data_IF_832608153163
#
_entry.id   IF_832608153163
#
_cell.length_a   1.000
_cell.length_b   1.000
_cell.length_c   1.000
_cell.angle_alpha   90.00
_cell.angle_beta   90.00
_cell.angle_gamma   90.00
#
_symmetry.space_group_name_H-M   'P 1'
#
loop_
_entity.id
_entity.type
_entity.pdbx_description
1 polymer ?
#
# COMPACT_ATOMS: atom_id res chain seq x y z
N UNK A 1 -18.67 26.36 -8.84
CA UNK A 1 -18.70 25.42 -9.91
C UNK A 1 -18.55 24.31 -9.26
N UNK A 2 -19.10 23.39 -10.03
CA UNK A 2 -19.38 22.15 -10.48
C UNK A 2 -18.90 21.02 -11.19
N UNK A 3 -17.68 20.04 -10.60
CA UNK A 3 -17.24 19.40 -12.29
C UNK A 3 -17.02 17.72 -11.61
N UNK A 4 -16.45 17.23 -12.06
CA UNK A 4 -16.61 15.67 -12.09
C UNK A 4 -14.97 15.58 -12.09
N UNK A 5 -14.28 14.93 -11.27
CA UNK A 5 -13.21 14.14 -11.23
C UNK A 5 -13.54 12.56 -10.77
N UNK A 6 -12.88 11.45 -12.04
CA UNK A 6 -12.84 10.03 -11.49
C UNK A 6 -14.44 9.96 -11.32
N UNK A 7 -15.11 10.15 -12.30
CA UNK A 7 -16.32 9.64 -12.25
C UNK A 7 -17.33 10.36 -10.81
N UNK A 8 -16.45 10.77 -10.24
CA UNK A 8 -16.91 11.87 -8.69
C UNK A 8 -17.29 12.90 -8.69
N UNK A 9 -18.17 13.64 -8.26
CA UNK A 9 -18.68 15.10 -8.68
C UNK A 9 -17.83 15.63 -7.41
N UNK A 10 -17.54 17.03 -7.82
CA UNK A 10 -16.93 17.72 -6.89
C UNK A 10 -17.31 19.23 -6.76
N UNK A 11 -17.24 20.02 -5.68
CA UNK A 11 -17.37 21.43 -5.91
C UNK A 11 -15.98 21.91 -5.78
N UNK A 12 -15.49 23.03 -6.74
CA UNK A 12 -14.78 23.94 -7.07
C UNK A 12 -14.46 25.24 -6.95
N UNK A 13 -14.36 26.25 -5.95
CA UNK A 13 -14.34 27.82 -6.11
C UNK A 13 -12.46 28.13 -6.21
N UNK A 14 -12.30 28.79 -6.59
CA UNK A 14 -10.84 29.54 -7.01
C UNK A 14 -11.04 30.88 -6.91
N UNK A 15 -9.96 31.76 -6.59
CA UNK A 15 -9.73 32.96 -6.51
C UNK A 15 -8.29 33.18 -7.48
N UNK A 16 -7.95 34.31 -8.11
CA UNK A 16 -6.61 34.78 -8.40
C UNK A 16 -6.04 36.21 -8.21
N UNK A 17 -4.79 36.00 -7.73
CA UNK A 17 -4.16 37.49 -7.42
C UNK A 17 -3.17 37.61 -8.32
N UNK A 18 -2.58 38.86 -8.70
CA UNK A 18 -1.91 39.08 -9.46
C UNK A 18 -0.93 39.84 -8.41
N UNK A 19 0.61 39.64 -8.19
CA UNK A 19 1.35 40.44 -7.21
C UNK A 19 2.54 40.48 -8.37
N UNK A 20 3.67 41.84 -7.67
CA UNK A 20 4.59 42.37 -8.23
C UNK A 20 5.48 41.22 -8.70
N UNK A 21 5.35 39.95 -8.47
CA UNK A 21 6.48 39.36 -8.44
C UNK A 21 6.04 37.46 -8.50
N UNK A 22 4.82 37.22 -8.76
CA UNK A 22 4.17 36.02 -9.34
C UNK A 22 2.81 36.63 -9.38
N UNK A 23 1.77 35.38 -10.43
CA UNK A 23 0.33 35.09 -10.34
C UNK A 23 0.36 34.17 -8.99
N UNK A 24 -0.87 34.47 -8.52
CA UNK A 24 -1.20 33.35 -7.44
C UNK A 24 -2.53 32.52 -7.82
N UNK A 25 -3.02 31.50 -7.59
CA UNK A 25 -4.05 31.00 -7.83
C UNK A 25 -4.54 30.06 -6.35
N UNK A 26 -5.53 29.84 -5.82
CA UNK A 26 -6.18 29.32 -4.54
C UNK A 26 -7.25 28.48 -5.22
N UNK A 27 -6.85 27.25 -5.15
CA UNK A 27 -8.41 26.91 -5.30
C UNK A 27 -9.17 26.24 -3.95
N UNK A 28 -10.21 26.29 -3.76
CA UNK A 28 -10.79 25.24 -2.70
C UNK A 28 -12.03 23.77 -3.44
N UNK A 29 -11.10 22.55 -2.92
CA UNK A 29 -12.26 21.94 -3.31
C UNK A 29 -13.17 21.33 -2.25
N UNK A 30 -13.80 20.40 -2.67
CA UNK A 30 -14.94 19.47 -1.55
C UNK A 30 -15.77 18.24 -2.20
N UNK A 31 -16.02 16.85 -2.01
CA UNK A 31 -16.48 16.11 -2.20
C UNK A 31 -17.12 15.47 -1.52
N UNK A 32 -17.71 14.26 -1.87
CA UNK A 32 -18.04 12.90 -1.00
C UNK A 32 -18.21 12.34 -2.50
N UNK A 33 -16.93 11.44 -2.07
CA UNK A 33 -16.57 10.45 -2.98
C UNK A 33 -16.81 8.99 -2.53
N UNK A 34 -16.96 8.02 -3.51
CA UNK A 34 -17.14 6.62 -3.27
C UNK A 34 -15.95 5.76 -3.89
N UNK A 35 -14.92 5.70 -3.02
CA UNK A 35 -13.81 4.99 -3.32
C UNK A 35 -13.56 3.91 -4.49
N UNK A 36 -14.91 3.39 -4.23
CA UNK A 36 -14.86 2.06 -4.84
C UNK A 36 -15.45 2.31 -6.65
N UNK A 37 -16.11 3.68 -6.70
CA UNK A 37 -16.81 4.04 -7.94
C UNK A 37 -15.72 4.61 -8.62
N UNK A 38 -14.35 5.09 -8.11
CA UNK A 38 -12.91 5.69 -8.70
C UNK A 38 -13.00 5.44 -10.27
N UNK A 39 -13.10 4.24 -10.59
CA UNK A 39 -12.58 3.59 -11.91
C UNK A 39 -11.12 3.47 -11.46
N UNK A 40 -9.91 3.86 -10.58
CA UNK A 40 -8.82 4.15 -10.67
C UNK A 40 -8.29 2.57 -10.11
N UNK A 41 -9.26 1.90 -8.89
CA UNK A 41 -8.42 0.62 -8.25
C UNK A 41 -8.68 -0.83 -9.08
N UNK A 42 -7.75 -1.61 -8.53
CA UNK A 42 -7.97 -3.02 -9.53
C UNK A 42 -9.87 -3.40 -8.72
N UNK A 43 -10.48 -4.10 -9.94
CA UNK A 43 -11.66 -4.80 -9.68
C UNK A 43 -12.01 -5.29 -8.29
N UNK A 44 -11.21 -6.51 -7.58
CA UNK A 44 -10.50 -7.01 -6.49
C UNK A 44 -10.68 -6.20 -5.54
N UNK A 45 -10.35 -5.08 -5.40
CA UNK A 45 -10.28 -3.94 -4.43
C UNK A 45 -11.22 -3.01 -4.24
N UNK A 46 -11.88 -2.90 -5.50
CA UNK A 46 -13.18 -2.00 -5.58
C UNK A 46 -14.95 -2.79 -4.83
N UNK A 47 -14.44 -4.19 -5.02
CA UNK A 47 -15.45 -4.88 -4.35
C UNK A 47 -15.17 -5.31 -3.20
N UNK A 48 -14.07 -4.84 -2.43
CA UNK A 48 -14.01 -4.88 -1.01
C UNK A 48 -14.19 -3.81 -0.04
N UNK A 49 -14.55 -2.54 -1.04
CA UNK A 49 -14.47 -1.14 -0.53
C UNK A 49 -15.97 -0.70 -0.74
N UNK A 50 -16.30 -0.24 0.34
CA UNK A 50 -17.98 0.78 0.71
C UNK A 50 -18.14 1.65 1.18
N UNK A 51 -19.45 2.60 0.91
CA UNK A 51 -19.61 3.66 1.77
C UNK A 51 -18.47 5.01 0.23
N UNK A 52 -19.17 6.30 1.71
CA UNK A 52 -18.12 7.35 0.89
C UNK A 52 -17.29 8.46 1.63
N UNK A 53 -16.97 9.04 1.50
CA UNK A 53 -15.80 9.77 2.59
C UNK A 53 -16.37 11.04 1.71
N UNK A 54 -16.45 12.01 2.78
CA UNK A 54 -16.28 13.38 2.86
C UNK A 54 -15.10 14.17 2.64
N UNK A 55 -15.05 15.03 1.49
CA UNK A 55 -13.33 15.40 1.55
C UNK A 55 -13.64 16.77 1.79
N UNK A 56 -12.36 17.60 1.91
CA UNK A 56 -12.11 19.49 2.01
C UNK A 56 -10.61 19.43 1.11
N UNK A 57 -10.18 20.14 0.15
CA UNK A 57 -9.15 19.79 -0.29
C UNK A 57 -8.56 21.26 -0.97
N UNK A 58 -7.69 21.48 -0.90
CA UNK A 58 -6.71 23.29 -0.97
C UNK A 58 -5.72 23.36 -1.63
N UNK A 59 -5.89 23.93 -2.71
CA UNK A 59 -4.72 24.21 -3.81
C UNK A 59 -3.62 25.53 -4.08
N UNK A 60 -2.75 25.72 -3.42
CA UNK A 60 -1.95 26.64 -3.91
C UNK A 60 -1.03 26.82 -4.80
N UNK A 61 -1.30 27.74 -6.04
CA UNK A 61 -0.40 27.61 -7.27
C UNK A 61 -0.34 28.98 -6.84
N UNK A 62 1.89 28.94 -7.54
CA UNK A 62 2.06 30.50 -7.45
C UNK A 62 2.95 30.00 -8.98
N UNK A 63 3.14 30.89 -9.79
CA UNK A 63 3.20 31.28 -10.85
C UNK A 63 4.32 32.52 -10.94
N UNK A 64 5.79 32.44 -10.46
CA UNK A 64 6.15 33.59 -10.91
C UNK A 64 7.17 33.84 -12.22
N UNK A 65 7.02 35.40 -12.48
CA UNK A 65 7.29 35.97 -13.61
C UNK A 65 8.35 35.39 -14.40
N UNK A 66 9.68 34.94 -13.79
CA UNK A 66 10.86 34.57 -14.15
C UNK A 66 11.25 33.37 -13.48
N UNK A 67 10.24 32.60 -12.82
CA UNK A 67 11.06 30.80 -12.31
C UNK A 67 9.77 30.45 -12.91
N UNK A 68 10.24 28.44 -12.54
CA UNK A 68 9.04 27.73 -12.75
C UNK A 68 8.14 28.06 -11.61
N UNK A 69 6.58 26.82 -11.88
CA UNK A 69 5.58 26.86 -11.41
C UNK A 69 5.89 26.46 -10.32
N UNK A 70 5.42 26.34 -8.58
CA UNK A 70 5.29 25.17 -7.75
C UNK A 70 3.95 25.41 -7.20
N UNK A 71 3.38 24.10 -6.51
CA UNK A 71 1.99 24.00 -6.03
C UNK A 71 2.36 24.02 -4.67
N UNK A 72 1.10 23.72 -3.72
CA UNK A 72 0.98 22.76 -2.95
C UNK A 72 -0.50 22.84 -2.78
N UNK A 73 -0.68 20.54 -2.48
CA UNK A 73 -2.29 20.41 -2.25
C UNK A 73 -2.07 20.22 -0.83
N UNK A 74 -3.17 20.65 -0.11
CA UNK A 74 -3.97 19.88 1.09
C UNK A 74 -4.91 19.14 1.20
N UNK A 75 -5.30 17.61 1.17
CA UNK A 75 -6.89 17.35 1.49
C UNK A 75 -6.70 16.45 2.74
N UNK A 76 -8.16 16.80 3.57
CA UNK A 76 -8.83 16.05 4.60
C UNK A 76 -10.02 15.61 4.19
N UNK A 77 -9.88 14.72 4.69
CA UNK A 77 -11.04 13.81 5.08
C UNK A 77 -11.76 12.66 6.18
N UNK A 78 -12.33 12.34 6.21
CA UNK A 78 -12.71 10.98 7.34
C UNK A 78 -13.36 9.77 6.50
N UNK A 79 -12.43 8.96 6.84
CA UNK A 79 -12.91 6.92 6.78
C UNK A 79 -14.33 6.19 7.21
N UNK A 80 -14.42 7.46 8.09
CA UNK A 80 -15.52 6.60 8.90
C UNK A 80 -16.78 6.18 8.45
N UNK A 81 -17.44 6.89 7.65
CA UNK A 81 -18.11 6.29 6.72
C UNK A 81 -18.06 5.08 5.46
N UNK A 82 -16.54 4.99 5.55
CA UNK A 82 -16.21 3.80 4.61
C UNK A 82 -15.53 2.49 5.29
N UNK A 83 -15.99 1.18 4.52
CA UNK A 83 -15.84 0.21 5.30
C UNK A 83 -14.91 -0.55 4.11
N UNK A 84 -13.69 -1.57 4.65
CA UNK A 84 -13.10 -2.20 3.48
C UNK A 84 -13.23 -3.66 4.28
N UNK A 85 -13.11 -4.99 3.49
CA UNK A 85 -13.16 -6.13 3.80
C UNK A 85 -11.92 -6.59 2.90
N UNK A 86 -10.86 -5.82 2.68
CA UNK A 86 -9.58 -5.97 2.25
C UNK A 86 -8.95 -6.86 3.36
N UNK A 87 -7.73 -8.06 3.34
CA UNK A 87 -6.93 -8.24 4.23
C UNK A 87 -7.07 -7.70 5.29
N UNK A 88 -6.25 -8.05 6.40
CA UNK A 88 -5.17 -7.74 7.65
C UNK A 88 -3.83 -7.37 7.00
N UNK A 89 -3.73 -6.17 7.43
CA UNK A 89 -4.24 -5.11 8.80
C UNK A 89 -5.11 -4.09 7.72
N UNK A 90 -5.77 -3.80 6.40
CA UNK A 90 -6.94 -3.37 5.50
C UNK A 90 -7.92 -2.85 5.84
N UNK A 91 -8.10 -4.56 6.70
CA UNK A 91 -9.96 -4.36 7.41
C UNK A 91 -10.20 -3.29 7.88
N UNK A 92 -11.66 -2.80 7.71
CA UNK A 92 -11.56 -1.58 8.52
C UNK A 92 -13.14 -1.71 8.51
N UNK A 93 -14.35 -1.82 9.71
CA UNK A 93 -15.60 -1.56 9.66
C UNK A 93 -16.42 -0.06 9.39
N UNK A 94 -17.43 0.02 8.50
CA UNK A 94 -17.86 1.23 8.70
C UNK A 94 -18.14 1.68 10.27
N UNK A 95 -18.26 3.12 10.48
CA UNK A 95 -18.41 3.65 11.69
C UNK A 95 -17.59 4.22 12.48
N UNK A 96 -16.20 3.56 12.35
CA UNK A 96 -15.01 4.07 13.21
C UNK A 96 -14.31 4.88 12.14
N UNK A 97 -14.01 6.22 13.16
CA UNK A 97 -13.27 7.36 12.04
C UNK A 97 -11.73 6.82 12.46
N UNK A 98 -11.44 7.35 10.92
CA UNK A 98 -10.44 7.22 10.03
C UNK A 98 -9.88 8.73 9.30
N UNK A 99 -9.24 9.52 10.04
CA UNK A 99 -9.25 10.73 9.86
C UNK A 99 -7.98 10.17 9.12
N UNK A 100 -7.66 11.01 7.36
CA UNK A 100 -6.83 11.06 6.63
C UNK A 100 -6.66 12.65 6.05
N UNK A 101 -5.00 12.77 6.14
CA UNK A 101 -4.55 13.91 5.38
C UNK A 101 -3.63 13.52 4.47
N UNK A 102 -3.63 14.28 3.20
CA UNK A 102 -2.62 14.36 2.13
C UNK A 102 -2.03 15.52 1.93
N UNK A 103 -0.48 15.71 2.14
CA UNK A 103 0.15 17.19 1.40
C UNK A 103 0.94 16.25 0.50
N UNK A 104 0.47 17.61 0.07
CA UNK A 104 1.61 17.39 -1.45
C UNK A 104 2.22 18.41 -2.09
N UNK A 105 3.61 18.93 -2.12
CA UNK A 105 4.40 19.87 -2.30
C UNK A 105 4.68 19.44 -3.57
N UNK A 106 4.74 20.42 -4.99
CA UNK A 106 5.15 19.74 -6.09
C UNK A 106 5.91 21.08 -6.93
N UNK A 107 6.36 20.96 -7.99
CA UNK A 107 6.75 21.51 -9.45
C UNK A 107 6.49 21.09 -10.80
N UNK A 108 6.85 21.52 -11.92
CA UNK A 108 6.88 20.94 -12.83
C UNK A 108 7.46 19.93 -13.36
N UNK A 109 8.57 19.19 -12.88
CA UNK A 109 9.25 18.21 -12.74
C UNK A 109 8.89 16.94 -11.50
N UNK A 110 8.17 17.10 -10.64
CA UNK A 110 8.04 16.36 -9.78
C UNK A 110 7.02 16.81 -8.43
N UNK A 111 6.80 16.11 -7.38
CA UNK A 111 6.04 16.40 -6.46
C UNK A 111 6.46 15.49 -5.27
N UNK A 112 6.64 16.14 -4.12
CA UNK A 112 6.13 15.09 -2.88
C UNK A 112 4.95 15.04 -2.58
N UNK A 113 4.52 14.00 -1.73
CA UNK A 113 3.63 13.81 -1.30
C UNK A 113 3.36 12.92 0.28
N UNK A 114 3.18 13.70 1.23
CA UNK A 114 3.05 13.41 2.69
C UNK A 114 1.89 13.20 2.69
N UNK A 115 1.27 12.17 4.11
CA UNK A 115 0.13 12.02 4.35
C UNK A 115 0.23 10.84 5.74
N UNK A 116 -1.17 10.95 5.96
CA UNK A 116 -1.15 10.24 7.96
C UNK A 116 -2.59 9.48 7.31
N UNK A 117 -2.84 8.23 7.80
CA UNK A 117 -4.72 8.08 8.01
C UNK A 117 -4.71 7.32 9.57
N UNK A 118 -5.26 7.89 10.62
CA UNK A 118 -5.37 7.63 11.94
C UNK A 118 -4.26 8.21 12.48
N UNK A 119 -3.56 7.47 13.69
CA UNK A 119 -2.75 8.39 14.74
C UNK A 119 -0.81 7.51 14.39
N UNK A 120 -1.58 6.20 13.54
CA UNK A 120 -0.20 5.57 13.20
C UNK A 120 0.00 4.95 11.63
N UNK A 121 -0.89 5.19 11.02
CA UNK A 121 -0.45 5.00 9.56
C UNK A 121 0.04 6.43 8.91
N UNK A 122 1.48 6.20 8.56
CA UNK A 122 1.67 7.22 7.55
C UNK A 122 2.63 6.96 6.22
N UNK A 123 2.26 7.80 5.05
CA UNK A 123 3.07 7.63 4.08
C UNK A 123 3.84 8.93 3.44
N UNK A 124 4.82 8.37 2.38
CA UNK A 124 5.76 9.36 2.06
C UNK A 124 5.93 9.08 0.74
N UNK A 125 5.75 9.87 -0.32
CA UNK A 125 6.19 9.17 -1.78
C UNK A 125 6.49 10.27 -2.20
N UNK A 126 7.30 10.39 -3.37
CA UNK A 126 8.15 11.27 -4.87
C UNK A 126 7.65 10.60 -5.86
N UNK A 127 7.09 11.25 -6.51
CA UNK A 127 6.86 11.40 -8.20
C UNK A 127 7.12 12.52 -9.04
N UNK A 128 7.45 11.79 -10.34
CA UNK A 128 8.21 12.26 -11.34
C UNK A 128 7.63 12.68 -12.47
N UNK A 129 7.01 14.08 -13.24
CA UNK A 129 6.03 14.11 -13.56
C UNK A 129 7.10 14.42 -15.17
N UNK A 130 6.74 13.31 -15.98
CA UNK A 130 7.03 13.33 -17.62
C UNK A 130 5.94 12.50 -18.63
N UNK A 131 6.90 12.14 -19.30
CA UNK A 131 5.70 10.95 -20.65
C UNK A 131 4.75 10.60 -20.00
N UNK A 132 5.23 10.02 -18.10
CA UNK A 132 4.24 8.82 -17.88
C UNK A 132 4.20 9.46 -16.34
N UNK A 133 3.41 9.89 -15.33
CA UNK A 133 3.49 9.86 -14.05
C UNK A 133 4.41 8.55 -13.31
N UNK A 134 5.53 8.63 -12.68
CA UNK A 134 6.65 7.87 -12.67
C UNK A 134 6.80 7.92 -11.03
N UNK A 135 6.03 6.74 -10.11
CA UNK A 135 6.70 6.93 -8.82
C UNK A 135 8.14 6.16 -8.72
N UNK A 136 8.99 7.67 -7.87
CA UNK A 136 10.31 7.14 -8.07
C UNK A 136 10.48 6.82 -6.53
N UNK A 137 9.88 6.88 -5.19
CA UNK A 137 10.45 6.23 -4.11
C UNK A 137 9.38 6.29 -3.48
N UNK A 138 8.88 5.68 -2.27
CA UNK A 138 7.53 5.37 -1.39
C UNK A 138 7.88 4.56 -0.56
N UNK A 139 7.60 4.90 0.60
CA UNK A 139 6.95 4.37 2.00
C UNK A 139 5.72 4.18 2.38
N UNK A 140 5.15 3.18 2.98
CA UNK A 140 4.36 3.36 3.87
C UNK A 140 4.28 2.72 4.94
N UNK A 141 4.79 3.23 6.27
CA UNK A 141 4.77 2.84 7.75
C UNK A 141 3.45 2.65 8.41
N UNK A 142 3.15 1.69 8.51
CA UNK A 142 1.99 1.19 9.64
C UNK A 142 2.43 1.36 10.94
N UNK A 143 1.87 1.65 12.24
CA UNK A 143 2.42 1.82 14.08
C UNK A 143 3.50 2.47 13.82
N UNK A 144 3.64 3.81 13.02
CA UNK A 144 4.75 4.67 13.17
C UNK A 144 4.11 6.59 13.56
N UNK A 145 4.96 6.51 14.57
CA UNK A 145 4.42 7.87 15.10
C UNK A 145 5.08 9.26 14.72
N UNK A 146 5.84 8.57 13.66
CA UNK A 146 6.14 10.07 12.80
C UNK A 146 6.11 9.62 11.28
N UNK A 147 6.07 10.72 10.06
CA UNK A 147 6.39 10.60 9.03
C UNK A 147 7.62 9.63 8.64
N UNK A 148 7.71 8.62 8.53
CA UNK A 148 9.01 8.26 7.66
C UNK A 148 9.62 8.64 6.37
N UNK A 149 10.95 8.59 6.61
CA UNK A 149 11.86 9.69 5.29
C UNK A 149 11.54 8.53 3.89
N UNK A 150 11.79 9.22 2.96
CA UNK A 150 11.70 8.55 2.02
C UNK A 150 12.89 7.64 1.67
N UNK A 151 12.85 5.97 0.97
CA UNK A 151 13.86 5.49 0.92
C UNK A 151 15.42 6.38 0.13
N UNK A 152 15.94 5.70 0.30
CA UNK A 152 17.30 6.22 -0.36
C UNK A 152 17.48 5.92 -1.71
N UNK A 153 16.89 4.71 -2.08
CA UNK A 153 16.92 4.32 -3.84
C UNK A 153 15.94 4.69 -3.86
N UNK A 154 15.01 4.50 -5.20
CA UNK A 154 13.88 4.31 -6.36
C UNK A 154 13.40 2.91 -5.98
N UNK A 155 12.26 3.21 -5.14
CA UNK A 155 11.49 1.82 -4.91
C UNK A 155 10.43 1.89 -3.56
N UNK A 156 9.50 0.81 -3.18
CA UNK A 156 8.81 1.46 -2.15
C UNK A 156 8.90 0.38 -1.30
N UNK A 157 8.93 1.23 0.14
CA UNK A 157 9.25 0.62 1.30
C UNK A 157 7.67 0.18 1.99
N UNK A 158 7.47 -1.12 2.68
CA UNK A 158 5.86 -0.92 2.88
C UNK A 158 6.55 -2.00 4.64
N UNK A 159 6.30 -1.00 5.69
CA UNK A 159 6.72 -1.31 6.77
C UNK A 159 5.46 -1.58 7.40
N UNK A 160 4.87 -2.70 7.51
CA UNK A 160 3.59 -3.44 7.67
C UNK A 160 3.52 -3.98 9.62
N UNK A 161 2.39 -3.78 9.81
CA UNK A 161 1.95 -4.78 11.40
C UNK A 161 2.02 -5.81 11.03
N UNK A 162 1.39 -7.10 11.82
CA UNK A 162 1.59 -8.33 11.32
C UNK A 162 0.33 -8.73 10.19
N UNK A 163 0.76 -9.17 9.59
CA UNK A 163 -0.36 -9.60 7.96
C UNK A 163 -0.36 -10.99 7.89
N UNK A 164 -1.93 -11.62 6.89
CA UNK A 164 -2.40 -12.62 6.60
C UNK A 164 -1.99 -12.64 5.30
N UNK A 165 -0.91 -13.29 5.14
CA UNK A 165 -0.21 -13.31 3.47
C UNK A 165 -1.06 -14.28 2.86
N UNK A 166 -1.83 -15.60 3.59
CA UNK A 166 -2.73 -16.46 2.65
C UNK A 166 -3.17 -15.22 2.31
N UNK A 167 -4.89 -14.49 3.16
CA UNK A 167 -5.94 -13.95 2.37
C UNK A 167 -5.30 -12.40 1.34
N UNK A 168 -4.12 -12.04 1.10
CA UNK A 168 -3.47 -11.26 0.17
C UNK A 168 -3.22 -11.71 -0.64
N UNK A 169 -2.21 -13.18 -0.67
CA UNK A 169 -2.29 -13.95 -1.87
C UNK A 169 -3.38 -13.92 -2.52
N UNK A 170 -4.32 -14.56 -2.18
CA UNK A 170 -6.02 -14.91 -2.50
C UNK A 170 -6.76 -13.78 -3.49
N UNK A 171 -6.36 -12.54 -2.45
CA UNK A 171 -6.56 -11.20 -3.39
C UNK A 171 -5.82 -11.19 -4.62
N UNK A 172 -4.81 -11.16 -4.85
CA UNK A 172 -3.79 -11.47 -6.31
C UNK A 172 -4.43 -11.90 -7.27
N UNK A 173 -4.78 -13.00 -6.50
CA UNK A 173 -5.24 -14.31 -7.39
C UNK A 173 -6.26 -13.91 -8.00
N UNK A 174 -7.15 -12.99 -7.23
CA UNK A 174 -8.24 -12.25 -8.08
C UNK A 174 -8.42 -11.28 -8.77
N UNK A 175 -7.15 -10.87 -9.18
CA UNK A 175 -6.59 -9.90 -10.66
C UNK A 175 -6.81 -8.31 -9.39
N UNK A 176 -6.21 -8.23 -8.21
CA UNK A 176 -5.46 -7.20 -7.87
C UNK A 176 -4.24 -6.66 -8.40
N UNK A 177 -3.59 -7.18 -9.10
CA UNK A 177 -2.39 -6.89 -9.71
C UNK A 177 -2.66 -6.21 -11.01
N UNK A 178 -3.95 -6.61 -11.43
CA UNK A 178 -3.86 -6.47 -13.55
C UNK A 178 -4.22 -4.95 -14.16
N UNK A 179 -4.40 -3.86 -12.70
CA UNK A 179 -4.90 -2.82 -13.43
C UNK A 179 -3.96 -1.80 -13.28
N UNK A 180 -2.88 -1.32 -12.42
CA UNK A 180 -2.04 -0.59 -12.35
C UNK A 180 -1.13 0.08 -13.06
N UNK A 181 -1.20 -0.32 -14.45
CA UNK A 181 0.32 -0.18 -14.96
C UNK A 181 -0.54 0.92 -16.17
N UNK A 182 -1.54 0.87 -16.47
CA UNK A 182 -2.06 2.50 -17.53
C UNK A 182 -1.60 3.30 -17.21
N UNK A 183 -2.09 4.44 -16.06
CA UNK A 183 -1.79 5.79 -15.80
C UNK A 183 -0.33 5.88 -15.56
N UNK A 184 0.21 5.16 -14.76
CA UNK A 184 1.20 5.35 -13.88
C UNK A 184 2.74 4.22 -14.34
N UNK A 185 3.93 4.96 -14.07
CA UNK A 185 5.06 3.79 -14.21
C UNK A 185 5.16 3.50 -12.30
N UNK A 186 5.71 2.28 -11.67
CA UNK A 186 5.98 2.16 -10.89
C UNK A 186 7.07 0.82 -10.82
N UNK A 187 8.05 1.82 -9.45
CA UNK A 187 9.49 0.85 -9.48
C UNK A 187 9.51 -0.66 -9.27
N UNK A 188 10.39 -0.76 -9.63
CA UNK A 188 10.10 -2.83 -9.37
C UNK A 188 11.14 -2.95 -8.21
N UNK A 189 11.57 -2.21 -7.75
CA UNK A 189 12.15 -2.20 -6.36
C UNK A 189 11.27 -2.38 -5.19
N UNK A 190 10.89 -3.46 -4.73
CA UNK A 190 9.91 -3.61 -3.77
C UNK A 190 10.52 -3.97 -1.94
N UNK A 191 10.03 -3.62 -0.82
CA UNK A 191 10.88 -3.97 0.49
C UNK A 191 9.80 -3.94 1.22
N UNK A 192 9.45 -5.46 2.04
CA UNK A 192 8.16 -5.38 2.79
C UNK A 192 8.85 -5.98 3.81
N UNK A 193 7.99 -5.08 4.93
CA UNK A 193 8.83 -5.49 6.62
C UNK A 193 7.89 -5.57 7.57
N UNK A 194 7.81 -7.10 7.67
CA UNK A 194 6.41 -6.95 9.11
C UNK A 194 6.77 -8.02 10.40
N UNK A 195 6.32 -7.87 11.26
CA UNK A 195 6.91 -8.86 12.39
C UNK A 195 6.76 -9.88 12.57
N UNK A 196 5.11 -10.20 11.54
CA UNK A 196 4.77 -11.52 11.59
C UNK A 196 3.81 -11.45 10.37
N UNK A 197 4.12 -12.68 9.44
CA UNK A 197 3.44 -12.91 8.21
C UNK A 197 3.00 -13.84 8.44
N UNK A 198 1.41 -14.20 7.93
CA UNK A 198 0.93 -16.05 7.80
C UNK A 198 1.06 -16.38 6.44
N UNK A 199 1.59 -17.13 6.21
CA UNK A 199 1.71 -18.19 5.10
C UNK A 199 2.26 -19.67 5.34
N UNK A 200 1.08 -20.46 4.06
CA UNK A 200 1.61 -21.74 4.05
C UNK A 200 1.61 -22.29 5.49
N UNK A 201 0.48 -21.85 5.85
CA UNK A 201 -0.28 -22.67 6.84
C UNK A 201 1.18 -22.29 8.54
N UNK A 202 1.89 -21.19 8.58
CA UNK A 202 3.22 -20.62 9.09
C UNK A 202 3.54 -19.70 10.00
N UNK A 203 3.43 -19.06 10.43
CA UNK A 203 4.04 -17.90 11.50
C UNK A 203 5.59 -17.40 10.40
N UNK A 204 5.50 -16.68 10.21
CA UNK A 204 6.98 -16.06 9.75
C UNK A 204 6.90 -14.68 10.55
N UNK A 205 8.26 -15.12 11.13
CA UNK A 205 8.42 -14.04 12.31
C UNK A 205 9.73 -12.90 12.16
N UNK A 206 9.79 -12.05 12.09
CA UNK A 206 10.49 -10.67 11.65
C UNK A 206 10.72 -10.72 10.30
N UNK A 207 9.86 -10.71 9.55
CA UNK A 207 10.02 -10.98 7.71
C UNK A 207 10.24 -9.86 7.38
N UNK A 208 11.52 -9.79 6.68
CA UNK A 208 11.91 -8.83 5.36
C UNK A 208 11.76 -9.69 4.16
N UNK A 209 10.68 -9.25 3.24
CA UNK A 209 10.81 -9.49 1.67
C UNK A 209 11.64 -8.55 0.72
N UNK A 210 12.57 -8.55 0.13
CA UNK A 210 13.14 -7.51 -1.09
C UNK A 210 13.36 -8.35 -2.54
N UNK A 211 12.45 -7.40 -2.81
CA UNK A 211 12.34 -7.74 -4.27
C UNK A 211 12.86 -6.80 -5.22
N UNK A 212 13.70 -6.92 -6.10
CA UNK A 212 14.45 -6.36 -7.50
C UNK A 212 14.61 -6.89 -8.31
N UNK A 213 14.48 -5.61 -9.51
CA UNK A 213 14.78 -6.23 -10.67
C UNK A 213 16.27 -6.92 -11.28
N UNK A 214 17.01 -7.20 -11.75
CA UNK A 214 17.76 -8.27 -12.51
C UNK A 214 18.05 -7.94 -13.90
N UNK A 215 19.05 -7.95 -14.41
CA UNK A 215 19.33 -8.41 -16.04
C UNK A 215 18.66 -9.34 -16.59
N UNK A 216 18.39 -10.34 -16.03
CA UNK A 216 17.93 -11.27 -16.48
C UNK A 216 16.34 -12.09 -15.28
N UNK A 217 15.94 -10.90 -14.91
CA UNK A 217 14.78 -11.37 -14.68
C UNK A 217 14.47 -10.76 -12.87
N UNK A 218 14.01 -11.31 -11.74
CA UNK A 218 13.91 -10.96 -10.58
C UNK A 218 14.54 -11.57 -9.55
N UNK A 219 14.98 -10.90 -8.18
CA UNK A 219 15.72 -11.91 -7.60
C UNK A 219 14.83 -11.27 -6.27
N UNK A 220 14.54 -12.57 -5.47
CA UNK A 220 13.44 -12.22 -3.99
C UNK A 220 14.27 -12.47 -2.88
N UNK A 221 14.56 -11.93 -2.27
CA UNK A 221 15.48 -12.21 -0.63
C UNK A 221 14.11 -12.28 0.40
N UNK A 222 14.51 -13.22 1.32
CA UNK A 222 13.76 -13.53 2.06
C UNK A 222 14.25 -13.14 3.42
N UNK A 223 14.05 -13.01 4.32
CA UNK A 223 15.14 -12.82 5.71
C UNK A 223 13.78 -12.78 6.85
N UNK A 224 14.35 -13.62 7.85
CA UNK A 224 13.35 -13.80 8.82
C UNK A 224 13.91 -14.86 10.20
N UNK A 225 13.24 -15.22 11.19
CA UNK A 225 13.25 -16.32 11.89
C UNK A 225 13.19 -17.48 11.30
N UNK A 226 12.47 -18.31 10.81
CA UNK A 226 12.25 -19.40 10.22
C UNK A 226 13.01 -19.26 8.86
N UNK A 227 13.07 -18.55 7.84
CA UNK A 227 13.95 -18.36 6.28
C UNK A 227 14.88 -17.40 6.83
N UNK A 228 15.62 -17.91 5.56
CA UNK A 228 16.73 -17.13 4.72
C UNK A 228 17.19 -17.40 3.51
N UNK A 229 16.80 -17.35 2.45
CA UNK A 229 16.93 -17.54 0.86
C UNK A 229 16.59 -16.32 0.27
N UNK A 230 17.40 -17.00 -0.87
CA UNK A 230 17.32 -15.74 -2.33
C UNK A 230 16.42 -16.99 -3.11
N UNK A 231 15.92 -16.38 -4.11
CA UNK A 231 15.17 -16.27 -4.99
C UNK A 231 15.34 -16.04 -6.33
N UNK A 232 16.12 -16.54 -7.01
CA UNK A 232 16.36 -15.90 -8.43
C UNK A 232 15.34 -16.39 -9.47
N UNK A 233 14.29 -15.27 -10.11
CA UNK A 233 13.27 -16.08 -10.77
C UNK A 233 13.82 -15.13 -12.32
N UNK A 234 14.41 -16.52 -13.01
CA UNK A 234 14.79 -16.05 -14.30
C UNK A 234 13.54 -16.01 -15.47
N UNK A 235 13.88 -15.10 -16.49
CA UNK A 235 12.87 -15.10 -17.61
C UNK A 235 13.01 -16.41 -18.72
N UNK A 236 13.70 -16.82 -18.75
CA UNK A 236 13.98 -17.85 -19.69
C UNK A 236 15.10 -19.36 -19.35
N UNK A 237 14.78 -18.97 -17.88
CA UNK A 237 15.20 -20.30 -17.38
C UNK A 237 14.97 -20.68 -16.09
N UNK A 238 14.79 -21.59 -15.21
CA UNK A 238 14.24 -22.35 -14.20
C UNK A 238 14.52 -21.65 -13.32
N UNK A 239 13.74 -21.40 -12.27
CA UNK A 239 13.99 -20.53 -11.04
C UNK A 239 14.89 -21.29 -10.11
N UNK A 240 16.43 -20.43 -9.63
CA UNK A 240 17.49 -20.97 -8.61
C UNK A 240 16.93 -20.60 -7.01
N UNK A 241 16.32 -21.64 -6.63
CA UNK A 241 16.41 -21.04 -5.47
C UNK A 241 17.56 -21.52 -4.70
N UNK A 242 18.45 -20.47 -3.60
CA UNK A 242 19.46 -20.57 -2.57
C UNK A 242 18.76 -20.52 -1.01
N UNK A 243 18.92 -21.51 -0.71
CA UNK A 243 18.26 -21.35 0.81
C UNK A 243 18.95 -21.61 2.01
N UNK A 244 19.83 -20.63 2.52
CA UNK A 244 20.84 -21.05 3.69
C UNK A 244 20.20 -21.53 5.16
N UNK A 245 18.77 -21.29 5.70
CA UNK A 245 17.87 -21.97 6.35
C UNK A 245 16.47 -21.93 6.15
N UNK A 246 15.74 -23.29 6.29
CA UNK A 246 14.61 -23.17 6.19
C UNK A 246 13.53 -23.81 7.67
N UNK A 247 13.01 -23.26 8.48
CA UNK A 247 12.47 -23.78 9.29
C UNK A 247 11.07 -23.82 9.45
N UNK A 248 10.49 -25.17 9.03
CA UNK A 248 9.02 -25.02 8.59
C UNK A 248 8.45 -25.97 9.30
N UNK A 249 7.72 -25.71 10.36
CA UNK A 249 6.78 -26.15 11.76
C UNK A 249 4.82 -25.40 11.33
N UNK A 250 4.17 -25.83 10.51
CA UNK A 250 3.31 -25.49 9.92
C UNK A 250 2.45 -25.54 11.77
N UNK A 251 1.74 -24.88 11.74
CA UNK A 251 0.35 -24.55 12.89
C UNK A 251 -0.10 -25.35 12.19
N UNK A 252 -1.02 -26.57 12.90
CA UNK A 252 -2.27 -26.88 12.48
C UNK A 252 -3.52 -26.12 13.18
N UNK A 253 -4.07 -25.32 12.10
CA UNK A 253 -5.50 -24.84 12.45
C UNK A 253 -6.18 -25.72 13.42
N UNK A 254 -6.24 -24.57 14.64
CA UNK A 254 -7.31 -25.35 15.15
C UNK A 254 -8.13 -25.05 14.91
N UNK A 255 -9.03 -26.20 14.40
CA UNK A 255 -10.64 -25.86 14.02
C UNK A 255 -11.53 -25.95 15.72
N UNK A 256 -12.15 -24.57 15.47
CA UNK A 256 -13.05 -24.78 16.15
C UNK A 256 -14.30 -25.77 16.38
N UNK A 257 -14.07 -26.69 17.21
CA UNK A 257 -14.79 -28.12 17.54
C UNK A 257 -14.48 -29.10 17.69
N UNK A 258 -14.74 -28.74 19.12
CA UNK A 258 -15.26 -29.66 20.47
C UNK A 258 -14.03 -30.38 20.93
N UNK A 259 -13.88 -29.98 22.56
CA UNK A 259 -12.90 -30.20 23.63
C UNK A 259 -12.75 -31.75 23.02
N UNK A 260 -11.49 -32.98 22.78
CA UNK A 260 -11.10 -33.72 24.02
C UNK A 260 -9.58 -33.97 23.07
N UNK A 261 -8.79 -33.79 23.82
CA UNK A 261 -7.17 -34.48 24.14
C UNK A 261 -7.14 -35.57 23.21
N UNK A 262 -7.38 -36.22 22.13
CA UNK A 262 -6.68 -37.39 21.62
C UNK A 262 -5.36 -37.36 21.74
N UNK A 263 -4.31 -38.12 21.98
CA UNK A 263 -3.09 -38.21 21.89
C UNK A 263 -2.53 -38.92 20.37
N UNK A 264 -1.30 -38.12 20.16
CA UNK A 264 -1.15 -38.85 18.94
C UNK A 264 -0.07 -39.88 18.77
N UNK A 265 -0.48 -40.95 19.49
CA UNK A 265 0.68 -42.08 19.97
C UNK A 265 -0.23 -42.92 19.73
N UNK A 266 -0.13 -44.30 18.85
CA UNK A 266 -1.17 -45.07 18.68
C UNK A 266 -0.85 -46.56 19.91
N UNK A 267 -1.69 -46.84 20.81
CA UNK A 267 -2.17 -47.66 21.95
C UNK A 267 -0.83 -48.72 21.28
N UNK A 268 0.42 -49.04 21.53
CA UNK A 268 0.87 -51.14 21.55
C UNK A 268 -0.09 -51.60 21.63
N UNK A 269 -0.69 -52.38 20.97
CA UNK A 269 -1.13 -53.44 21.29
C UNK A 269 -0.34 -54.70 20.56
N UNK A 270 -0.33 -55.53 22.42
CA UNK A 270 0.55 -56.65 22.47
C UNK A 270 0.09 -57.94 21.91
N UNK A 271 0.52 -58.04 20.40
CA UNK A 271 0.24 -59.18 20.11
C UNK A 271 1.07 -60.24 20.84
N UNK A 272 0.62 -61.38 21.84
CA UNK A 272 1.11 -62.72 22.02
C UNK A 272 1.40 -63.32 21.58
N UNK A 273 2.29 -64.29 21.17
CA UNK A 273 2.39 -65.85 20.30
C UNK A 273 2.14 -66.52 21.39
#
# INVERSE_FOLDING_TARGET
LTASWFNQPLNVDFSTKEGAKAYQVAVNLNGNWQPAKTGVLPAAVNEALSGSVAWDGKVGIVLPYHAGATYNVELNGDLKNVSSHLPSPLAKPAGEPLPVNVKVDGNLNSFDLTGQAGADNHFNSRWLLGQKLTLDRAIWAADSKTLPPLPEQSGVELNMPPMNGAEWLALFQKGAAESVGGAASFPQHITLRTPMLSLGNQQWNNLSIVSQPTANGTQVEAQGREINATLAMRNNAPWLANIKYLYYNPSVAKTRGDSTPSSPFPTTERINF
#
